data_IF_220047652014
#
_entry.id   IF_220047652014
#
_cell.length_a   1.000
_cell.length_b   1.000
_cell.length_c   1.000
_cell.angle_alpha   90.00
_cell.angle_beta   90.00
_cell.angle_gamma   90.00
#
_symmetry.space_group_name_H-M   'P 1'
#
loop_
_entity.id
_entity.type
_entity.pdbx_description
1 polymer ?
#
# COMPACT_ATOMS: atom_id res chain seq x y z
N UNK A 1 23.94 72.60 52.92
CA UNK A 1 23.41 71.68 52.54
C UNK A 1 22.76 71.90 50.98
N UNK A 2 22.96 70.84 50.20
CA UNK A 2 22.29 70.35 49.43
C UNK A 2 22.12 68.57 49.36
N UNK A 3 21.13 68.41 48.80
CA UNK A 3 20.29 67.25 49.06
C UNK A 3 21.31 65.94 48.03
N UNK A 4 21.80 64.71 48.44
CA UNK A 4 21.93 63.50 47.25
C UNK A 4 20.90 62.57 47.14
N UNK A 5 20.79 63.28 44.90
CA UNK A 5 19.76 62.15 44.56
C UNK A 5 20.38 60.71 44.91
N UNK A 6 19.90 59.54 45.35
CA UNK A 6 20.18 58.42 44.81
C UNK A 6 19.70 58.02 43.49
N UNK A 7 20.67 57.16 42.81
CA UNK A 7 20.22 56.43 41.74
C UNK A 7 19.94 55.24 41.38
N UNK A 8 18.70 54.91 41.20
CA UNK A 8 18.43 53.82 41.45
C UNK A 8 18.95 52.85 39.68
N UNK A 9 19.28 51.73 40.14
CA UNK A 9 19.96 50.74 38.55
C UNK A 9 18.48 50.03 38.06
N UNK A 10 18.01 50.18 37.25
CA UNK A 10 17.16 49.52 36.57
C UNK A 10 17.66 47.99 36.38
N UNK A 11 18.30 46.85 37.10
CA UNK A 11 18.00 45.31 36.64
C UNK A 11 16.90 45.11 35.79
N UNK A 12 17.33 45.19 34.35
CA UNK A 12 15.99 44.45 33.27
C UNK A 12 16.68 43.29 33.79
N UNK A 13 16.05 41.90 34.29
CA UNK A 13 16.03 40.72 33.65
C UNK A 13 15.23 40.08 32.81
N UNK A 14 16.33 39.99 31.57
CA UNK A 14 15.77 39.14 30.61
C UNK A 14 15.19 37.73 30.38
N UNK A 15 13.90 37.62 31.18
CA UNK A 15 13.15 36.16 31.15
C UNK A 15 13.24 35.82 29.82
N UNK A 16 13.74 34.58 29.60
CA UNK A 16 14.36 34.11 28.04
C UNK A 16 13.49 33.10 28.40
N UNK A 17 12.09 33.33 27.95
CA UNK A 17 10.76 32.62 27.66
C UNK A 17 10.95 30.95 26.81
N UNK A 18 11.09 29.87 27.55
CA UNK A 18 11.79 28.61 26.43
C UNK A 18 10.39 28.69 26.40
N UNK A 19 10.18 28.64 25.01
CA UNK A 19 9.07 28.09 24.27
C UNK A 19 9.56 26.26 24.79
N UNK A 20 8.23 25.72 25.06
CA UNK A 20 8.12 24.30 25.19
C UNK A 20 8.43 23.64 24.14
N UNK A 21 9.57 22.70 24.30
CA UNK A 21 9.93 21.84 23.35
C UNK A 21 8.42 20.53 22.94
N UNK A 22 8.08 21.45 21.28
CA UNK A 22 6.63 20.91 20.74
C UNK A 22 7.84 19.36 20.39
N UNK A 23 7.11 18.78 21.36
CA UNK A 23 7.07 17.46 21.06
C UNK A 23 6.89 16.65 19.63
N UNK A 24 7.56 16.31 18.79
CA UNK A 24 6.96 16.04 17.69
C UNK A 24 5.83 14.88 17.32
N UNK A 25 4.96 15.09 16.71
CA UNK A 25 3.34 14.40 17.13
C UNK A 25 4.31 12.49 17.21
N UNK A 26 3.37 11.66 17.55
CA UNK A 26 4.32 10.66 17.73
C UNK A 26 4.17 10.19 16.24
N UNK A 27 4.66 9.31 15.78
CA UNK A 27 4.70 8.33 14.33
C UNK A 27 3.42 7.89 14.31
N UNK A 28 2.92 8.14 13.47
CA UNK A 28 1.63 7.55 13.26
C UNK A 28 1.73 5.93 12.57
N UNK A 29 0.86 4.74 13.34
CA UNK A 29 1.61 3.63 13.41
C UNK A 29 1.10 3.14 11.97
N UNK A 30 2.24 2.56 10.88
CA UNK A 30 1.87 2.41 9.82
C UNK A 30 1.83 0.68 9.35
N UNK A 31 0.66 0.52 9.24
CA UNK A 31 0.40 -1.04 8.91
C UNK A 31 0.11 -1.53 6.73
N UNK A 32 1.83 -1.27 6.64
CA UNK A 32 2.21 -1.64 5.28
C UNK A 32 0.91 -2.83 4.81
N UNK A 33 0.52 -2.07 3.66
CA UNK A 33 -0.09 -3.27 2.57
C UNK A 33 0.09 -3.83 1.61
N UNK A 34 1.37 -3.36 1.49
CA UNK A 34 2.18 -4.73 -0.06
C UNK A 34 3.53 -4.80 0.51
N UNK A 35 3.93 -5.92 0.78
CA UNK A 35 5.36 -6.31 1.10
C UNK A 35 5.17 -7.90 0.05
N UNK A 36 6.35 -8.29 -0.30
CA UNK A 36 7.43 -9.34 -1.01
C UNK A 36 7.93 -10.33 -0.39
N UNK A 37 7.64 -11.33 0.16
CA UNK A 37 8.44 -12.41 0.91
C UNK A 37 9.07 -13.81 -0.62
N UNK A 38 9.98 -14.10 -0.37
CA UNK A 38 10.66 -15.05 -1.35
C UNK A 38 11.65 -15.72 -0.99
N UNK A 39 12.07 -17.12 -1.38
CA UNK A 39 13.28 -17.32 -1.25
C UNK A 39 14.17 -18.33 -2.20
N UNK A 40 14.51 -18.16 -2.86
CA UNK A 40 15.24 -18.59 -4.00
C UNK A 40 16.29 -19.51 -4.03
N UNK A 41 16.56 -20.13 -2.54
CA UNK A 41 17.47 -21.59 -2.32
C UNK A 41 16.21 -22.46 -1.78
N UNK A 42 15.29 -22.18 -2.37
CA UNK A 42 14.46 -23.20 -1.79
C UNK A 42 14.18 -24.58 -2.60
N UNK A 43 14.25 -25.77 -2.81
CA UNK A 43 14.61 -26.82 -4.01
C UNK A 43 13.53 -26.75 -5.37
N UNK A 44 12.68 -26.03 -4.92
CA UNK A 44 11.79 -25.76 -6.03
C UNK A 44 12.37 -24.37 -6.62
N UNK A 45 12.87 -23.41 -6.27
CA UNK A 45 13.43 -21.93 -6.24
C UNK A 45 12.31 -21.44 -6.43
N UNK A 46 11.82 -20.15 -6.84
CA UNK A 46 11.04 -19.38 -7.19
C UNK A 46 10.97 -18.81 -8.93
N UNK A 47 9.76 -18.54 -8.94
CA UNK A 47 9.39 -18.29 -10.60
C UNK A 47 9.93 -16.78 -10.67
N UNK A 48 9.81 -15.80 -9.87
CA UNK A 48 10.09 -14.39 -9.55
C UNK A 48 10.42 -14.41 -8.12
N UNK A 49 11.53 -13.24 -8.41
CA UNK A 49 12.30 -12.83 -9.08
C UNK A 49 13.24 -13.22 -10.37
N UNK A 50 13.45 -12.90 -11.38
CA UNK A 50 14.34 -14.10 -12.38
C UNK A 50 15.67 -13.39 -12.43
N UNK A 51 16.95 -14.51 -12.32
CA UNK A 51 17.66 -14.73 -11.87
C UNK A 51 18.77 -13.55 -12.19
N UNK A 52 18.18 -12.52 -13.28
CA UNK A 52 18.95 -11.59 -14.21
C UNK A 52 18.92 -10.32 -13.17
N UNK A 53 18.04 -10.63 -12.42
CA UNK A 53 17.74 -9.49 -11.67
C UNK A 53 18.17 -9.49 -10.09
N UNK A 54 19.65 -8.85 -10.21
CA UNK A 54 20.89 -8.95 -8.84
C UNK A 54 20.38 -8.21 -7.79
N UNK A 55 19.07 -7.29 -8.02
CA UNK A 55 19.17 -6.82 -7.06
C UNK A 55 17.80 -7.55 -6.06
N UNK A 56 17.12 -8.20 -6.68
CA UNK A 56 15.67 -8.90 -6.12
C UNK A 56 15.89 -10.30 -6.31
N UNK A 57 17.16 -11.41 -6.96
CA UNK A 57 16.82 -12.41 -6.99
C UNK A 57 17.60 -12.77 -5.66
N UNK A 58 17.51 -12.50 -4.51
CA UNK A 58 18.23 -13.12 -3.01
C UNK A 58 16.80 -13.38 -2.25
N UNK A 59 17.46 -13.85 -1.04
CA UNK A 59 16.59 -14.10 -0.19
C UNK A 59 16.33 -13.35 0.85
N UNK A 60 14.57 -13.16 0.67
CA UNK A 60 13.77 -11.73 0.97
C UNK A 60 12.69 -12.67 2.11
N UNK A 61 12.94 -12.22 3.62
CA UNK A 61 12.52 -12.79 4.37
C UNK A 61 11.58 -11.26 5.86
N UNK A 62 10.75 -11.90 6.39
CA UNK A 62 9.75 -10.97 7.78
C UNK A 62 11.01 -10.18 8.19
N UNK A 63 12.02 -11.43 8.81
CA UNK A 63 12.92 -10.79 9.67
C UNK A 63 13.87 -9.58 8.62
N UNK A 64 14.17 -9.72 7.97
CA UNK A 64 14.71 -8.75 6.89
C UNK A 64 14.31 -7.51 6.82
N UNK A 65 13.15 -7.41 6.70
CA UNK A 65 11.85 -6.65 6.36
C UNK A 65 11.42 -5.37 7.56
N UNK A 66 11.70 -6.50 8.62
CA UNK A 66 11.41 -5.87 10.49
C UNK A 66 12.47 -5.16 10.87
N UNK A 67 13.83 -5.76 10.29
CA UNK A 67 15.12 -4.75 10.66
C UNK A 67 14.80 -3.18 10.22
N UNK A 68 15.02 -2.93 8.76
CA UNK A 68 14.54 -1.59 8.39
C UNK A 68 13.25 -1.21 8.25
N UNK A 69 11.94 -1.61 8.72
CA UNK A 69 10.34 -1.12 8.77
C UNK A 69 10.09 -0.40 10.28
N UNK A 70 10.79 -1.40 10.91
CA UNK A 70 9.89 -1.08 12.53
C UNK A 70 10.49 0.29 12.91
N UNK A 71 11.96 0.69 12.60
CA UNK A 71 12.24 2.24 13.04
C UNK A 71 11.80 3.12 12.34
N UNK A 72 10.89 2.65 11.65
CA UNK A 72 10.29 3.98 10.52
C UNK A 72 8.34 3.83 11.46
N UNK A 73 7.68 3.08 12.15
CA UNK A 73 7.06 3.50 13.06
C UNK A 73 6.27 2.08 12.20
N UNK A 74 6.52 1.37 11.30
CA UNK A 74 5.90 0.12 10.55
C UNK A 74 5.40 -0.88 11.63
N UNK A 75 4.05 -1.31 12.11
CA UNK A 75 3.85 -1.50 13.56
C UNK A 75 3.39 -3.54 12.74
N UNK A 76 3.05 -3.70 10.85
CA UNK A 76 2.67 -4.98 10.66
C UNK A 76 2.89 -4.79 9.24
N UNK A 77 2.75 -5.58 8.53
CA UNK A 77 2.92 -5.95 6.98
C UNK A 77 1.95 -7.00 6.34
N UNK A 78 0.90 -6.43 5.54
CA UNK A 78 0.20 -7.65 4.66
C UNK A 78 0.63 -8.33 3.64
N UNK A 79 1.39 -9.07 3.48
CA UNK A 79 1.94 -9.74 2.20
C UNK A 79 1.06 -9.84 1.28
N UNK A 80 1.98 -9.95 -0.05
CA UNK A 80 1.15 -9.61 -1.54
C UNK A 80 1.94 -10.86 -1.83
N UNK A 81 1.43 -12.02 -2.71
CA UNK A 81 2.19 -13.07 -3.09
C UNK A 81 3.12 -12.30 -4.19
N UNK A 82 4.09 -13.44 -4.26
CA UNK A 82 5.08 -12.88 -5.58
C UNK A 82 5.17 -14.17 -6.65
N UNK A 83 4.67 -15.32 -6.65
CA UNK A 83 4.69 -16.38 -7.31
C UNK A 83 3.32 -17.33 -7.91
N UNK A 84 3.20 -17.27 -9.34
CA UNK A 84 1.64 -18.15 -9.83
C UNK A 84 1.47 -19.20 -9.17
N UNK A 85 2.64 -19.92 -8.35
CA UNK A 85 2.15 -20.81 -8.24
C UNK A 85 1.11 -21.04 -6.89
N UNK A 86 0.47 -21.94 -7.06
CA UNK A 86 -0.92 -22.13 -5.80
C UNK A 86 -0.13 -22.61 -4.93
N UNK A 87 0.89 -23.37 -4.59
CA UNK A 87 0.90 -23.83 -3.05
C UNK A 87 2.42 -23.03 -2.60
N UNK A 88 2.38 -22.05 -3.32
CA UNK A 88 3.33 -20.81 -2.35
C UNK A 88 2.20 -19.71 -1.82
N UNK A 89 1.04 -20.17 -1.55
CA UNK A 89 0.08 -19.70 -0.87
C UNK A 89 -0.11 -20.02 0.54
N UNK A 90 0.51 -21.61 0.49
CA UNK A 90 0.59 -22.31 1.67
C UNK A 90 2.02 -21.82 2.40
N UNK A 91 3.35 -21.93 1.38
CA UNK A 91 4.67 -21.76 2.06
C UNK A 91 4.27 -19.77 2.62
N UNK A 92 3.60 -19.32 2.35
CA UNK A 92 3.19 -17.66 2.48
C UNK A 92 2.57 -18.06 3.97
N UNK A 93 1.57 -18.69 4.23
CA UNK A 93 0.73 -18.97 5.15
C UNK A 93 1.80 -19.32 6.84
N UNK A 94 2.66 -20.48 6.12
CA UNK A 94 3.52 -21.00 6.92
C UNK A 94 4.45 -20.24 7.83
N UNK A 95 4.55 -19.17 6.28
CA UNK A 95 5.98 -18.26 7.18
C UNK A 95 5.24 -17.19 8.45
N UNK A 96 3.52 -16.88 7.83
CA UNK A 96 2.95 -16.13 8.79
C UNK A 96 2.31 -16.23 9.99
N UNK A 97 2.28 -17.78 10.19
CA UNK A 97 1.70 -18.84 11.10
C UNK A 97 1.85 -18.11 12.16
N UNK A 98 3.18 -17.94 13.13
CA UNK A 98 3.41 -17.43 14.31
C UNK A 98 3.72 -15.95 14.73
N UNK A 99 3.42 -14.99 13.26
CA UNK A 99 4.35 -13.89 13.42
C UNK A 99 2.88 -12.63 13.49
N UNK A 100 2.75 -12.18 14.70
CA UNK A 100 1.72 -11.54 14.86
C UNK A 100 2.15 -10.12 13.82
N UNK A 101 3.06 -9.71 13.85
CA UNK A 101 3.68 -8.79 12.42
C UNK A 101 2.83 -8.64 11.00
N UNK A 102 2.98 -10.32 10.83
CA UNK A 102 1.92 -10.28 9.26
C UNK A 102 0.36 -11.04 10.01
N UNK A 103 -0.39 -9.93 10.09
CA UNK A 103 -1.80 -10.13 10.16
C UNK A 103 -2.52 -11.02 8.90
N UNK A 104 -1.85 -10.57 8.19
CA UNK A 104 -2.99 -11.42 6.85
C UNK A 104 -1.75 -11.43 5.40
N UNK A 105 -2.14 -12.34 4.60
CA UNK A 105 -1.77 -12.61 3.20
C UNK A 105 -3.00 -12.47 2.13
N UNK A 106 -2.47 -11.74 1.32
CA UNK A 106 -3.25 -11.74 -0.23
C UNK A 106 -1.96 -13.08 -1.17
N UNK A 107 -3.16 -14.02 -1.98
CA UNK A 107 -2.18 -14.99 -2.54
C UNK A 107 -2.37 -14.77 -4.26
N UNK A 108 -2.28 -15.70 -4.26
CA UNK A 108 -2.57 -16.15 -5.95
C UNK A 108 -3.78 -16.99 -6.36
N UNK A 109 -4.27 -16.68 -6.83
CA UNK A 109 -5.74 -17.78 -7.51
C UNK A 109 -6.00 -17.20 -9.26
N UNK A 110 -6.17 -17.94 -9.75
CA UNK A 110 -6.55 -17.66 -10.92
C UNK A 110 -8.24 -18.49 -11.09
N UNK A 111 -9.18 -17.19 -10.96
CA UNK A 111 -10.74 -17.49 -11.45
C UNK A 111 -10.74 -18.47 -12.96
N UNK A 112 -10.09 -18.38 -13.51
CA UNK A 112 -9.90 -19.79 -15.08
C UNK A 112 -9.84 -20.57 -14.43
N UNK A 113 -9.14 -21.35 -13.61
CA UNK A 113 -8.52 -22.83 -13.58
C UNK A 113 -9.99 -23.39 -12.77
N UNK A 114 -9.80 -24.20 -12.97
CA UNK A 114 -10.53 -25.50 -13.02
C UNK A 114 -10.43 -25.87 -11.57
N UNK A 115 -9.85 -25.96 -10.99
CA UNK A 115 -9.55 -26.06 -9.06
C UNK A 115 -9.51 -24.85 -8.60
N UNK A 116 -9.75 -23.78 -9.00
CA UNK A 116 -9.93 -22.51 -8.47
C UNK A 116 -11.13 -22.65 -6.99
N UNK A 117 -12.51 -23.58 -7.55
CA UNK A 117 -13.26 -23.42 -6.35
C UNK A 117 -12.64 -24.48 -5.08
N UNK A 118 -11.64 -25.55 -4.99
CA UNK A 118 -11.44 -26.19 -4.79
C UNK A 118 -10.06 -25.43 -3.96
N UNK A 119 -9.00 -24.75 -4.65
CA UNK A 119 -8.14 -23.62 -3.54
C UNK A 119 -8.99 -22.76 -3.17
N UNK A 120 -9.65 -22.10 -3.65
CA UNK A 120 -10.25 -20.98 -2.77
C UNK A 120 -10.83 -21.25 -1.49
N UNK A 121 -11.48 -22.27 -1.30
CA UNK A 121 -12.04 -22.94 -0.18
C UNK A 121 -11.11 -23.14 0.67
N UNK A 122 -10.01 -24.26 0.24
CA UNK A 122 -8.96 -24.37 0.68
C UNK A 122 -8.42 -23.28 1.70
N UNK A 123 -8.03 -22.41 1.21
CA UNK A 123 -7.46 -21.32 1.71
C UNK A 123 -8.28 -20.46 2.67
N UNK A 124 -9.36 -20.33 2.62
CA UNK A 124 -10.49 -19.66 2.76
C UNK A 124 -10.73 -20.27 4.52
N UNK A 125 -10.22 -21.46 4.82
CA UNK A 125 -9.88 -21.76 6.22
C UNK A 125 -8.90 -21.55 6.92
N UNK A 126 -7.87 -20.38 6.28
CA UNK A 126 -6.58 -20.17 6.97
C UNK A 126 -7.10 -18.84 7.30
N UNK A 127 -7.08 -18.17 9.03
CA UNK A 127 -6.99 -16.73 9.20
C UNK A 127 -6.37 -15.90 8.90
N UNK A 128 -4.69 -16.22 8.24
CA UNK A 128 -4.82 -14.99 7.75
C UNK A 128 -4.45 -14.97 6.01
N UNK A 129 -5.42 -16.06 5.13
CA UNK A 129 -5.43 -15.93 4.20
C UNK A 129 -6.95 -14.42 3.48
N UNK A 130 -7.12 -13.60 3.38
CA UNK A 130 -7.91 -12.94 3.03
C UNK A 130 -8.34 -12.34 1.65
N UNK A 131 -7.70 -12.92 0.74
CA UNK A 131 -8.06 -12.83 -0.87
C UNK A 131 -7.00 -13.39 -1.62
N UNK A 132 -7.49 -12.43 -3.21
CA UNK A 132 -5.84 -12.82 -3.34
C UNK A 132 -5.84 -11.76 -4.71
N UNK A 133 -4.71 -11.59 -5.56
CA UNK A 133 -4.57 -10.66 -6.30
C UNK A 133 -4.10 -11.12 -7.53
N UNK A 134 -4.77 -10.40 -8.72
CA UNK A 134 -4.84 -10.88 -10.11
C UNK A 134 -4.44 -9.39 -11.31
N UNK A 135 -3.93 -10.07 -12.17
CA UNK A 135 -4.02 -9.02 -13.36
C UNK A 135 -5.27 -8.26 -14.32
N UNK A 136 -4.79 -7.23 -14.76
CA UNK A 136 -6.25 -6.42 -15.43
C UNK A 136 -6.74 -7.74 -16.38
N UNK A 137 -5.62 -8.17 -17.53
CA UNK A 137 -5.94 -9.40 -18.51
C UNK A 137 -6.34 -10.50 -17.82
N UNK A 138 -6.13 -11.13 -16.66
CA UNK A 138 -7.12 -11.87 -16.29
C UNK A 138 -8.21 -11.56 -15.64
N UNK A 139 -8.72 -10.41 -14.96
CA UNK A 139 -9.83 -10.05 -14.66
C UNK A 139 -10.99 -9.55 -14.97
N UNK A 140 -10.16 -9.42 -16.73
CA UNK A 140 -11.08 -9.16 -17.92
C UNK A 140 -11.63 -10.47 -18.80
N UNK A 141 -10.94 -11.16 -19.17
CA UNK A 141 -11.13 -12.60 -19.21
C UNK A 141 -12.17 -13.24 -18.46
N UNK A 142 -11.77 -13.32 -17.17
CA UNK A 142 -12.83 -13.74 -15.75
C UNK A 142 -14.19 -12.90 -16.03
N UNK A 143 -14.18 -12.22 -16.21
CA UNK A 143 -15.38 -11.18 -16.29
C UNK A 143 -16.01 -11.59 -17.64
N UNK A 144 -15.94 -12.08 -18.71
CA UNK A 144 -16.12 -12.47 -19.67
C UNK A 144 -16.42 -13.96 -19.92
N UNK A 145 -16.05 -14.55 -18.78
CA UNK A 145 -16.31 -16.01 -19.17
C UNK A 145 -17.33 -16.25 -17.40
N UNK A 146 -18.21 -17.43 -17.77
CA UNK A 146 -19.10 -17.62 -17.24
C UNK A 146 -18.98 -18.16 -15.93
N UNK A 147 -17.86 -19.27 -16.10
CA UNK A 147 -17.04 -20.30 -14.56
C UNK A 147 -16.24 -18.79 -13.74
N UNK A 148 -15.68 -17.83 -14.99
CA UNK A 148 -14.83 -16.74 -14.33
C UNK A 148 -15.48 -16.04 -13.05
N UNK A 149 -16.89 -15.29 -13.49
CA UNK A 149 -17.76 -14.85 -12.98
C UNK A 149 -18.61 -15.24 -11.94
N UNK A 150 -18.52 -16.81 -11.53
CA UNK A 150 -19.20 -17.28 -10.96
C UNK A 150 -18.07 -17.74 -9.86
N UNK A 151 -16.83 -17.87 -9.73
CA UNK A 151 -15.54 -17.84 -9.39
C UNK A 151 -15.37 -16.99 -8.49
N UNK A 152 -15.74 -15.34 -9.32
CA UNK A 152 -15.50 -13.91 -8.55
C UNK A 152 -16.41 -13.94 -7.57
N UNK A 153 -18.04 -14.17 -8.02
CA UNK A 153 -18.82 -14.34 -7.07
C UNK A 153 -18.61 -15.29 -5.92
N UNK A 154 -18.43 -16.42 -5.76
CA UNK A 154 -17.61 -17.42 -4.51
C UNK A 154 -16.68 -16.33 -3.74
N UNK A 155 -15.75 -15.88 -4.35
CA UNK A 155 -14.73 -14.97 -3.64
C UNK A 155 -15.36 -13.90 -2.67
N UNK A 156 -16.76 -12.82 -3.13
CA UNK A 156 -17.24 -12.33 -2.51
C UNK A 156 -18.38 -12.89 -1.56
N UNK A 157 -18.85 -14.28 -1.97
CA UNK A 157 -19.55 -14.82 -1.17
C UNK A 157 -18.73 -15.08 0.50
N UNK A 158 -17.64 -15.70 0.13
CA UNK A 158 -16.79 -16.09 1.12
C UNK A 158 -15.95 -14.97 1.76
N UNK A 159 -16.97 -13.72 1.53
CA UNK A 159 -16.36 -12.58 2.44
C UNK A 159 -14.58 -12.18 2.20
N UNK A 160 -13.73 -12.97 1.14
CA UNK A 160 -12.35 -12.45 1.02
C UNK A 160 -12.32 -11.54 -0.26
N UNK A 161 -10.90 -10.75 -0.36
CA UNK A 161 -10.39 -9.45 -1.30
C UNK A 161 -10.22 -9.99 -2.15
N UNK A 162 -10.32 -8.73 -3.32
CA UNK A 162 -10.02 -9.10 -4.55
C UNK A 162 -8.91 -7.66 -4.50
N UNK A 163 -7.33 -8.18 -4.98
CA UNK A 163 -6.11 -7.08 -5.09
C UNK A 163 -5.94 -7.17 -6.70
N UNK A 164 -5.83 -5.85 -7.75
CA UNK A 164 -6.06 -5.79 -8.73
C UNK A 164 -4.80 -5.39 -9.18
N UNK A 165 -3.95 -5.64 -10.06
CA UNK A 165 -2.80 -5.26 -10.62
C UNK A 165 -2.68 -4.69 -12.26
N UNK A 166 -1.95 -3.67 -12.40
CA UNK A 166 -2.34 -3.10 -14.38
C UNK A 166 -2.38 -1.77 -13.80
N UNK A 167 -2.45 -1.39 -15.52
CA UNK A 167 -2.22 0.35 -15.57
C UNK A 167 -3.39 1.02 -15.66
N UNK A 168 -3.37 2.33 -16.29
CA UNK A 168 -4.77 3.22 -16.16
C UNK A 168 -6.13 2.44 -16.71
N UNK A 169 -5.78 1.68 -17.89
CA UNK A 169 -7.13 0.80 -18.66
C UNK A 169 -7.67 -0.01 -17.38
N UNK A 170 -7.48 -0.40 -16.57
CA UNK A 170 -7.74 -1.90 -15.19
C UNK A 170 -8.66 -0.81 -14.65
N UNK A 171 -8.85 0.44 -14.94
CA UNK A 171 -9.74 1.29 -13.65
C UNK A 171 -11.35 1.38 -14.44
N UNK A 172 -11.56 0.77 -15.98
CA UNK A 172 -12.19 0.78 -16.45
C UNK A 172 -12.97 -1.07 -16.09
N UNK A 173 -12.01 -2.03 -15.82
CA UNK A 173 -11.92 -3.61 -15.47
C UNK A 173 -12.68 -3.38 -13.98
N UNK A 174 -12.33 -2.63 -13.13
CA UNK A 174 -12.61 -2.50 -11.59
C UNK A 174 -13.81 -1.98 -11.48
N UNK A 175 -14.12 -0.62 -12.20
CA UNK A 175 -15.89 -0.60 -12.12
C UNK A 175 -16.62 -1.19 -12.82
N UNK A 176 -16.79 -2.07 -13.48
CA UNK A 176 -17.01 -3.11 -13.77
C UNK A 176 -17.58 -3.95 -13.19
N UNK A 177 -16.12 -4.53 -12.33
CA UNK A 177 -16.37 -5.75 -11.45
C UNK A 177 -16.88 -5.37 -10.20
N UNK A 178 -16.41 -4.35 -9.71
CA UNK A 178 -17.41 -3.29 -8.91
C UNK A 178 -18.57 -2.93 -8.46
N UNK A 179 -19.55 -2.75 -9.72
CA UNK A 179 -20.53 -2.72 -10.10
C UNK A 179 -21.51 -4.37 -10.29
N UNK A 180 -20.73 -5.18 -10.42
CA UNK A 180 -21.40 -6.35 -11.01
C UNK A 180 -21.08 -7.26 -9.41
N UNK A 181 -19.97 -6.88 -8.68
CA UNK A 181 -20.18 -7.58 -7.31
C UNK A 181 -19.98 -6.56 -6.12
N UNK A 182 -21.18 -5.76 -6.08
CA UNK A 182 -21.20 -4.66 -5.12
C UNK A 182 -20.67 -4.88 -3.70
N UNK A 183 -20.79 -6.51 -3.18
CA UNK A 183 -20.47 -6.82 -1.79
C UNK A 183 -18.73 -7.71 -1.99
N UNK A 184 -17.98 -7.21 -3.33
CA UNK A 184 -16.85 -7.87 -2.36
C UNK A 184 -15.66 -6.15 -2.85
N UNK A 185 -14.95 -6.60 -1.95
CA UNK A 185 -14.12 -5.50 -1.81
C UNK A 185 -13.00 -5.38 -2.21
N UNK A 186 -12.54 -4.67 -3.38
CA UNK A 186 -11.59 -4.47 -4.55
C UNK A 186 -10.43 -3.61 -3.94
N UNK A 187 -9.07 -3.48 -4.02
CA UNK A 187 -8.37 -3.19 -4.03
C UNK A 187 -7.57 -2.62 -5.28
N UNK A 188 -6.86 -1.29 -5.81
CA UNK A 188 -6.59 -0.97 -6.35
C UNK A 188 -4.98 -0.89 -6.28
N UNK A 189 -4.08 -1.40 -7.14
CA UNK A 189 -3.07 -1.35 -6.31
C UNK A 189 -1.90 -0.65 -7.01
N UNK A 190 -0.69 0.29 -6.18
CA UNK A 190 0.05 1.15 -6.68
C UNK A 190 -0.91 2.14 -7.63
N UNK A 191 -1.68 2.60 -7.24
CA UNK A 191 -2.45 3.45 -8.04
C UNK A 191 -2.69 3.42 -9.38
N UNK A 192 -3.02 2.54 -10.04
CA UNK A 192 -3.25 1.87 -11.34
C UNK A 192 -1.65 1.78 -12.04
N UNK A 193 -0.77 2.14 -11.57
CA UNK A 193 0.81 2.12 -11.79
C UNK A 193 1.10 3.06 -12.85
N UNK A 194 0.51 4.18 -12.87
CA UNK A 194 0.50 5.24 -14.10
C UNK A 194 1.58 5.63 -13.37
N UNK A 195 2.73 5.74 -14.95
CA UNK A 195 3.79 6.86 -14.78
C UNK A 195 3.72 8.31 -14.79
N UNK A 196 4.02 8.75 -13.43
CA UNK A 196 4.40 10.14 -12.90
C UNK A 196 5.70 10.82 -13.48
N UNK A 197 5.42 11.79 -14.46
CA UNK A 197 6.59 12.22 -14.55
C UNK A 197 6.27 13.87 -14.26
N UNK A 198 5.89 14.05 -13.15
CA UNK A 198 5.96 15.49 -12.20
C UNK A 198 4.79 16.33 -12.68
N UNK A 199 4.05 16.12 -13.89
CA UNK A 199 3.58 16.65 -14.20
C UNK A 199 1.46 16.91 -13.99
N UNK A 200 0.70 17.42 -14.40
CA UNK A 200 -0.68 16.84 -14.40
C UNK A 200 -0.80 15.60 -14.79
N UNK A 201 -1.63 14.51 -14.10
CA UNK A 201 -1.98 13.26 -14.09
C UNK A 201 -2.76 13.28 -15.43
N UNK A 202 -2.64 12.24 -16.49
CA UNK A 202 -3.37 12.00 -18.20
C UNK A 202 -4.92 12.13 -17.31
N UNK A 203 -5.86 12.66 -18.38
CA UNK A 203 -6.90 12.44 -18.36
C UNK A 203 -7.69 11.13 -18.00
N UNK A 204 -7.45 10.23 -18.88
CA UNK A 204 -7.69 8.75 -19.10
C UNK A 204 -7.63 8.71 -17.51
N UNK A 205 -6.69 8.91 -16.59
CA UNK A 205 -6.22 7.69 -15.25
C UNK A 205 -6.96 8.53 -14.19
N UNK A 206 -6.95 10.02 -14.32
CA UNK A 206 -7.86 10.52 -13.77
C UNK A 206 -9.45 10.35 -13.47
N UNK A 207 -10.12 10.67 -15.27
CA UNK A 207 -11.39 9.76 -14.88
C UNK A 207 -11.72 8.42 -14.91
N UNK A 208 -10.44 7.75 -14.52
CA UNK A 208 -10.97 6.15 -14.37
C UNK A 208 -10.51 6.13 -12.76
N UNK A 209 -9.76 7.03 -12.06
CA UNK A 209 -9.89 7.02 -11.05
C UNK A 209 -10.82 7.75 -10.02
N UNK A 210 -12.06 8.33 -10.78
CA UNK A 210 -12.84 9.19 -10.52
C UNK A 210 -14.32 8.02 -10.15
N UNK A 211 -14.08 7.21 -11.39
CA UNK A 211 -14.99 5.94 -12.12
C UNK A 211 -14.61 5.02 -10.93
N UNK A 212 -13.67 4.64 -10.94
CA UNK A 212 -13.21 3.41 -9.67
C UNK A 212 -14.03 3.77 -8.85
N UNK A 213 -13.74 4.86 -8.34
CA UNK A 213 -13.85 5.92 -6.76
C UNK A 213 -15.46 5.78 -6.32
N UNK A 214 -16.30 6.02 -7.46
CA UNK A 214 -17.36 6.36 -7.31
C UNK A 214 -18.14 4.67 -6.55
N UNK A 215 -17.06 3.28 -6.59
CA UNK A 215 -18.02 2.41 -5.87
C UNK A 215 -17.16 2.44 -4.39
N UNK A 216 -18.19 2.08 -2.99
CA UNK A 216 -18.02 2.08 -1.95
C UNK A 216 -16.87 1.06 -1.23
N UNK A 217 -17.06 0.09 -2.47
CA UNK A 217 -16.35 -1.04 -2.32
C UNK A 217 -14.79 -1.05 -2.80
N UNK A 218 -14.86 -0.23 -3.33
CA UNK A 218 -13.30 -0.14 -4.09
C UNK A 218 -12.73 0.63 -3.24
N UNK A 219 -11.67 0.10 -3.16
CA UNK A 219 -10.01 1.22 -2.20
C UNK A 219 -8.98 1.31 -3.29
N UNK A 220 -7.96 2.31 -2.77
CA UNK A 220 -6.54 2.26 -3.42
C UNK A 220 -5.68 2.22 -2.57
N UNK A 221 -4.46 1.44 -3.20
CA UNK A 221 -2.91 1.71 -2.53
C UNK A 221 -2.13 3.16 -2.82
N UNK A 222 -2.20 3.70 -1.90
CA UNK A 222 -0.78 4.61 -1.88
C UNK A 222 0.69 4.02 -1.91
N UNK A 223 0.85 3.47 -3.08
CA UNK A 223 2.38 2.57 -3.10
C UNK A 223 2.94 2.53 -4.61
N UNK A 224 3.87 2.09 -4.38
CA UNK A 224 4.97 2.38 -6.05
C UNK A 224 5.19 3.98 -6.72
N UNK A 225 4.74 4.59 -6.00
CA UNK A 225 4.99 5.98 -6.57
C UNK A 225 5.98 6.57 -6.69
N UNK A 226 7.11 6.33 -5.74
CA UNK A 226 9.09 6.42 -6.29
C UNK A 226 9.18 5.55 -7.33
N UNK A 227 8.82 4.50 -7.57
CA UNK A 227 9.10 3.28 -8.80
C UNK A 227 8.23 3.65 -10.07
N UNK A 228 6.81 4.61 -9.92
CA UNK A 228 6.07 5.53 -11.16
C UNK A 228 6.99 6.81 -11.20
N UNK A 229 7.59 7.48 -10.50
CA UNK A 229 8.68 8.62 -10.63
C UNK A 229 9.85 8.09 -11.27
N UNK A 230 10.44 7.17 -11.23
CA UNK A 230 11.35 6.86 -11.92
C UNK A 230 11.06 6.51 -13.24
N UNK A 231 9.91 5.72 -13.67
CA UNK A 231 9.33 5.22 -14.75
C UNK A 231 9.03 6.47 -15.61
N UNK A 232 9.37 7.32 -15.13
CA UNK A 232 7.94 9.08 -15.73
C UNK A 232 9.62 9.67 -15.51
N UNK A 233 10.89 9.38 -15.80
CA UNK A 233 12.26 9.87 -15.59
C UNK A 233 12.73 10.74 -14.88
N UNK A 234 12.21 10.59 -13.75
CA UNK A 234 12.58 11.45 -12.58
C UNK A 234 14.37 10.72 -12.16
N UNK A 235 15.26 11.36 -12.10
CA UNK A 235 16.96 10.62 -11.25
C UNK A 235 17.83 11.28 -10.06
N UNK A 236 16.72 12.02 -9.54
CA UNK A 236 17.43 12.46 -8.24
C UNK A 236 17.59 11.20 -7.00
N UNK A 237 18.26 11.69 -6.30
CA UNK A 237 18.74 9.96 -4.94
C UNK A 237 16.92 10.00 -4.49
N UNK A 238 16.42 11.17 -3.67
CA UNK A 238 15.23 11.33 -3.44
C UNK A 238 13.95 12.27 -4.03
N UNK A 239 12.77 10.95 -3.70
CA UNK A 239 11.65 11.52 -4.75
C UNK A 239 10.99 12.61 -3.51
N UNK A 240 11.18 14.12 -4.07
CA UNK A 240 10.27 15.15 -3.26
C UNK A 240 8.50 15.16 -3.49
N UNK A 241 7.90 15.27 -2.25
CA UNK A 241 6.49 15.45 -2.19
C UNK A 241 5.89 16.09 -3.53
N UNK A 242 6.40 17.54 -4.06
CA UNK A 242 5.85 18.24 -4.86
C UNK A 242 6.15 17.24 -6.06
N UNK A 243 6.67 16.67 -6.93
CA UNK A 243 6.85 15.29 -7.81
C UNK A 243 5.40 14.67 -7.80
N UNK A 244 5.42 13.87 -6.98
CA UNK A 244 4.11 13.59 -6.77
C UNK A 244 2.98 13.90 -6.44
N UNK A 245 2.46 14.96 -5.76
CA UNK A 245 1.78 15.69 -5.57
C UNK A 245 0.07 15.74 -6.63
N UNK A 246 0.26 16.07 -7.55
CA UNK A 246 -0.61 15.80 -8.19
C UNK A 246 -1.40 14.38 -8.14
N UNK A 247 -0.60 13.47 -8.36
CA UNK A 247 -1.34 12.05 -8.49
C UNK A 247 -1.78 11.94 -6.99
N UNK A 248 -1.15 12.20 -5.74
CA UNK A 248 -1.41 12.40 -4.31
C UNK A 248 -3.16 12.92 -4.03
N UNK A 249 -3.41 14.15 -4.57
CA UNK A 249 -4.15 15.16 -4.95
C UNK A 249 -5.40 14.52 -5.46
N UNK A 250 -5.48 13.74 -6.82
CA UNK A 250 -6.44 13.06 -7.72
C UNK A 250 -6.82 11.85 -6.68
N UNK A 251 -5.65 11.18 -6.26
CA UNK A 251 -6.24 10.03 -5.15
C UNK A 251 -7.46 10.17 -3.90
N UNK A 252 -6.51 11.53 -3.26
CA UNK A 252 -7.42 11.94 -2.25
C UNK A 252 -9.03 12.22 -2.46
N UNK A 253 -9.05 13.11 -3.86
CA UNK A 253 -9.92 13.86 -4.45
C UNK A 253 -10.80 12.99 -4.45
N UNK A 254 -10.57 11.53 -4.86
CA UNK A 254 -11.15 10.68 -5.59
C UNK A 254 -12.20 9.07 -4.48
N UNK A 255 -10.75 8.97 -3.26
CA UNK A 255 -10.81 8.03 -2.57
C UNK A 255 -11.36 8.96 -1.28
N UNK A 256 -10.70 10.15 -1.12
CA UNK A 256 -10.76 10.89 0.29
C UNK A 256 -10.32 9.69 1.60
N UNK A 257 -10.07 10.12 2.89
CA UNK A 257 -9.26 9.44 3.84
C UNK A 257 -9.63 7.70 4.08
N UNK A 258 -11.11 7.64 3.68
CA UNK A 258 -11.35 6.23 4.28
C UNK A 258 -11.14 5.18 3.14
N UNK A 259 -10.69 5.49 2.13
CA UNK A 259 -10.37 3.98 1.50
C UNK A 259 -9.17 3.85 0.14
N UNK A 260 -7.98 5.18 0.90
CA UNK A 260 -6.58 5.08 0.79
C UNK A 260 -6.22 4.14 2.02
N UNK A 261 -4.96 3.44 1.23
CA UNK A 261 -3.71 2.83 2.19
C UNK A 261 -3.11 2.99 1.74
N UNK A 262 -1.60 3.04 2.61
CA UNK A 262 -0.24 3.08 2.27
C UNK A 262 0.16 1.46 2.25
N UNK A 263 1.52 1.69 1.26
CA UNK A 263 2.40 0.32 1.00
C UNK A 263 3.77 0.56 0.22
N UNK A 264 4.56 -0.22 0.68
CA UNK A 264 5.73 -0.40 0.65
C UNK A 264 6.07 -0.65 -0.90
N UNK A 265 5.50 -1.63 -1.55
CA UNK A 265 6.21 -2.69 -2.05
C UNK A 265 7.12 -3.11 -2.05
N UNK A 266 7.60 -3.43 -0.89
CA UNK A 266 9.48 -3.74 -0.47
C UNK A 266 9.09 -5.49 -1.22
N UNK A 267 10.60 -5.76 -1.50
CA UNK A 267 11.80 -5.39 -1.33
C UNK A 267 11.38 -4.56 -3.47
N UNK A 268 10.52 -4.28 -3.80
CA UNK A 268 10.74 -3.78 -5.29
C UNK A 268 10.45 -2.20 -5.62
N UNK A 269 10.13 -1.47 -3.83
CA UNK A 269 10.01 -0.61 -3.98
C UNK A 269 11.08 0.41 -3.73
N UNK A 270 12.00 -0.84 -3.39
CA UNK A 270 13.73 -0.47 -3.38
C UNK A 270 14.46 0.05 -4.35
N UNK A 271 13.65 -0.42 -5.12
CA UNK A 271 14.71 0.05 -6.72
C UNK A 271 13.84 1.52 -7.29
N UNK A 272 12.99 2.50 -6.69
CA UNK A 272 12.77 3.64 -6.70
C UNK A 272 13.17 4.34 -5.72
N UNK A 273 13.22 3.90 -4.04
CA UNK A 273 13.85 4.56 -3.35
C UNK A 273 14.08 3.90 -2.10
N UNK A 274 14.68 4.61 -1.08
CA UNK A 274 14.59 3.95 0.14
C UNK A 274 13.28 3.91 0.71
N UNK A 275 12.88 2.50 1.95
CA UNK A 275 11.71 2.82 2.74
C UNK A 275 11.60 3.74 3.42
N UNK A 276 12.31 4.48 3.92
CA UNK A 276 12.38 5.95 4.57
C UNK A 276 11.36 6.93 3.13
N UNK A 277 11.97 6.80 2.06
CA UNK A 277 11.36 8.02 1.11
C UNK A 277 10.15 7.71 0.97
N UNK A 278 9.90 6.16 0.67
CA UNK A 278 8.19 5.04 0.32
C UNK A 278 7.56 5.93 0.97
N UNK A 279 7.62 6.12 2.62
CA UNK A 279 6.68 6.66 3.91
C UNK A 279 6.83 8.42 3.91
N UNK A 280 7.91 8.67 4.04
CA UNK A 280 8.12 10.03 3.75
C UNK A 280 6.93 10.77 2.74
N UNK A 281 6.74 10.48 1.86
CA UNK A 281 5.88 10.78 0.68
C UNK A 281 4.31 11.01 1.47
N UNK A 282 3.83 9.91 1.80
CA UNK A 282 2.47 10.10 2.00
C UNK A 282 2.13 10.54 2.92
N UNK A 283 3.51 10.27 4.16
CA UNK A 283 3.92 11.55 5.42
C UNK A 283 2.99 12.84 5.34
N UNK A 284 4.55 13.50 4.65
CA UNK A 284 4.31 14.89 4.08
C UNK A 284 3.15 15.27 3.27
N UNK A 285 2.68 14.15 2.41
CA UNK A 285 1.46 14.83 1.60
C UNK A 285 0.09 15.08 3.12
N UNK A 286 -0.14 14.05 3.83
CA UNK A 286 -1.07 14.31 5.39
C UNK A 286 -0.25 14.61 6.11
N UNK A 287 0.06 15.97 6.27
CA UNK A 287 0.72 16.92 7.42
C UNK A 287 -0.12 17.58 7.55
N UNK A 288 -1.02 18.10 6.56
CA UNK A 288 -1.93 19.03 6.57
C UNK A 288 -3.41 18.25 7.10
N UNK A 289 -3.63 17.55 7.05
CA UNK A 289 -4.91 16.59 7.30
C UNK A 289 -4.68 16.15 8.89
N UNK A 290 -6.08 15.79 9.11
CA UNK A 290 -6.61 15.79 10.63
C UNK A 290 -5.77 14.46 11.37
N UNK A 291 -5.44 14.61 12.49
CA UNK A 291 -4.86 12.96 12.75
C UNK A 291 -5.25 11.64 12.59
N UNK A 292 -7.13 11.86 12.70
CA UNK A 292 -7.71 11.05 12.21
C UNK A 292 -7.97 10.30 10.99
N UNK A 293 -7.72 11.18 10.29
CA UNK A 293 -7.47 11.05 8.07
C UNK A 293 -5.70 10.42 8.45
N UNK A 294 -4.98 10.90 8.87
CA UNK A 294 -3.84 9.98 8.79
C UNK A 294 -3.75 9.08 9.70
N UNK A 295 -4.27 8.49 10.49
CA UNK A 295 -4.21 7.07 11.29
C UNK A 295 -5.68 6.35 10.11
N UNK A 296 -6.23 6.82 9.43
CA UNK A 296 -6.86 6.18 8.38
C UNK A 296 -6.43 5.59 7.58
N UNK A 297 -5.14 6.58 7.04
CA UNK A 297 -4.66 6.44 5.51
C UNK A 297 -3.48 4.58 6.27
N UNK A 298 -2.92 5.37 7.28
CA UNK A 298 -1.60 4.59 7.78
C UNK A 298 -1.74 3.45 8.25
N UNK A 299 -3.23 3.00 8.50
CA UNK A 299 -3.56 1.88 9.89
C UNK A 299 -5.08 1.32 9.30
N UNK A 300 -5.73 2.43 9.67
CA UNK A 300 -7.25 2.35 9.73
C UNK A 300 -7.89 1.75 8.68
N UNK A 301 -7.82 2.02 7.52
CA UNK A 301 -8.55 1.54 6.82
C UNK A 301 -7.67 0.14 6.44
N UNK A 302 -6.78 -0.14 6.34
CA UNK A 302 -6.21 -1.60 6.44
C UNK A 302 -6.69 -2.38 7.13
N UNK A 303 -6.77 -2.38 8.35
CA UNK A 303 -7.53 -2.93 9.27
C UNK A 303 -9.06 -3.23 8.78
N UNK A 304 -9.74 -2.32 8.46
CA UNK A 304 -11.00 -2.33 8.26
C UNK A 304 -11.41 -3.61 6.73
N UNK A 305 -10.54 -3.10 5.87
CA UNK A 305 -10.34 -3.52 4.57
C UNK A 305 -10.04 -5.44 4.69
N UNK A 306 -8.92 -5.50 5.36
CA UNK A 306 -8.47 -6.98 5.26
C UNK A 306 -9.05 -7.76 6.56
N UNK A 307 -9.71 -6.96 7.56
CA UNK A 307 -10.59 -7.20 9.01
C UNK A 307 -9.36 -8.06 10.04
N UNK A 308 -8.30 -7.22 10.05
CA UNK A 308 -7.27 -7.59 11.03
C UNK A 308 -7.39 -6.47 12.30
#
# INVERSE_FOLDING_TARGET
MPNAMARREFLATSAATFLPFQEQPPFVDILDTHTHFYDPTRPQGVPWPGKQDSSLYRKVLPEDYKKIAKPLGVIGTIIIEASPWVEDNQWLLDLAKDDAFIPAIIGNLNPLDEKYPEHLRRFAKQAKFRGFRINDNNLKKALEDEKGVQNLQLLSDLGLRLEVNGGPPLLMTVDKTAQKFPKLKIMVNHAANMPNDGKEPQKLWVDGMKLASSHENVFCKISSLTGSARAGGFKGEYVPLDYCRAVLEVLWNSFGSKRLVVGSDWPVGEKGASLKNIFDLPRAFLETKSPEERVNVFSGNARRFYGV
#
